data_IF_894343633720
#
_entry.id   IF_894343633720
#
_cell.length_a   1.000
_cell.length_b   1.000
_cell.length_c   1.000
_cell.angle_alpha   90.00
_cell.angle_beta   90.00
_cell.angle_gamma   90.00
#
_symmetry.space_group_name_H-M   'P 1'
#
loop_
_entity.id
_entity.type
_entity.pdbx_description
1 polymer ?
#
# COMPACT_ATOMS: atom_id res chain seq x y z
N UNK A 1 -8.57 -29.71 -18.95
CA UNK A 1 -9.30 -28.59 -19.46
C UNK A 1 -8.71 -27.66 -19.17
N UNK A 2 -8.67 -26.89 -20.49
CA UNK A 2 -8.09 -25.23 -20.42
C UNK A 2 -8.76 -24.86 -18.88
N UNK A 3 -8.42 -23.85 -18.26
CA UNK A 3 -8.86 -22.92 -17.38
C UNK A 3 -8.57 -21.44 -18.46
N UNK A 4 -9.57 -21.46 -18.95
CA UNK A 4 -9.63 -19.78 -19.53
C UNK A 4 -9.60 -18.93 -18.54
N UNK A 5 -7.78 -18.40 -18.98
CA UNK A 5 -7.16 -17.13 -18.66
C UNK A 5 -7.95 -15.95 -18.97
N UNK A 6 -9.52 -15.86 -18.73
CA UNK A 6 -10.43 -15.23 -18.73
C UNK A 6 -10.25 -14.46 -17.35
N UNK A 7 -9.72 -12.95 -17.10
CA UNK A 7 -10.18 -12.07 -16.14
C UNK A 7 -9.45 -12.26 -14.69
N UNK A 8 -8.42 -12.22 -14.96
CA UNK A 8 -7.33 -11.42 -13.79
C UNK A 8 -7.29 -10.43 -14.09
N UNK A 9 -8.22 -9.29 -13.44
CA UNK A 9 -7.85 -7.66 -13.35
C UNK A 9 -7.03 -7.85 -12.70
N UNK A 10 -5.71 -7.09 -13.10
CA UNK A 10 -4.64 -6.54 -12.56
C UNK A 10 -5.67 -6.04 -11.46
N UNK A 11 -5.54 -6.45 -10.13
CA UNK A 11 -5.84 -5.51 -9.02
C UNK A 11 -4.47 -5.10 -8.24
N UNK A 12 -4.07 -4.03 -8.23
CA UNK A 12 -2.58 -3.40 -7.40
C UNK A 12 -3.56 -3.80 -6.23
N UNK A 13 -4.67 -4.30 -5.64
CA UNK A 13 -4.81 -4.39 -4.40
C UNK A 13 -3.92 -4.96 -3.82
N UNK A 14 -2.89 -5.08 -2.15
CA UNK A 14 -2.07 -5.37 -1.46
C UNK A 14 -2.86 -6.38 -0.32
N UNK A 15 -4.15 -6.14 -0.74
CA UNK A 15 -5.19 -6.93 0.78
C UNK A 15 -6.62 -7.46 -0.78
N UNK A 16 -6.44 -8.92 -0.99
CA UNK A 16 -7.13 -9.23 -1.79
C UNK A 16 -8.19 -10.44 -1.42
N UNK A 17 -9.37 -10.80 -1.84
CA UNK A 17 -9.56 -12.54 -1.58
C UNK A 17 -9.46 -13.27 -2.53
N UNK A 18 -9.04 -14.55 -2.27
CA UNK A 18 -8.68 -15.73 -2.81
C UNK A 18 -9.84 -16.15 -4.11
N UNK A 19 -9.18 -16.43 -5.23
CA UNK A 19 -9.38 -17.10 -6.51
C UNK A 19 -10.25 -18.31 -6.06
N UNK A 20 -10.93 -19.34 -6.69
CA UNK A 20 -11.59 -20.79 -6.40
C UNK A 20 -9.75 -21.65 -6.28
N UNK A 21 -9.28 -21.31 -7.33
CA UNK A 21 -7.99 -21.65 -7.94
C UNK A 21 -7.22 -21.67 -6.84
N UNK A 22 -6.49 -20.61 -6.61
CA UNK A 22 -5.64 -20.28 -5.39
C UNK A 22 -5.92 -21.06 -4.10
N UNK A 23 -7.42 -20.60 -3.62
CA UNK A 23 -7.94 -21.75 -2.20
C UNK A 23 -7.01 -23.12 -2.47
N UNK A 24 -7.52 -23.44 -3.96
CA UNK A 24 -7.21 -25.36 -3.54
C UNK A 24 -5.70 -25.40 -3.46
N UNK A 25 -5.09 -24.19 -3.80
CA UNK A 25 -3.53 -24.65 -4.33
C UNK A 25 -3.35 -24.11 -2.89
N UNK A 26 -3.19 -23.55 -2.01
CA UNK A 26 -2.80 -22.93 -1.16
C UNK A 26 -3.46 -22.94 0.55
N UNK A 27 -4.66 -23.59 0.85
CA UNK A 27 -5.56 -23.77 1.49
C UNK A 27 -5.12 -24.98 2.42
N UNK A 28 -4.72 -24.81 3.51
CA UNK A 28 -4.56 -25.64 4.48
C UNK A 28 -6.17 -26.63 5.10
N UNK A 29 -6.63 -26.93 6.02
CA UNK A 29 -7.72 -26.93 6.55
C UNK A 29 -7.62 -26.37 8.21
N UNK A 30 -6.34 -25.85 8.87
CA UNK A 30 -6.50 -24.58 9.40
C UNK A 30 -6.85 -23.54 9.52
N UNK A 31 -7.30 -23.48 7.82
CA UNK A 31 -7.52 -21.95 7.10
C UNK A 31 -8.49 -21.70 7.15
N UNK A 32 -10.07 -22.74 7.76
CA UNK A 32 -11.41 -22.76 7.51
C UNK A 32 -11.24 -22.56 8.68
N UNK A 33 -10.83 -21.94 10.33
CA UNK A 33 -11.35 -21.38 11.30
C UNK A 33 -11.49 -19.87 11.21
N UNK A 34 -12.83 -19.26 11.64
CA UNK A 34 -12.79 -17.94 11.89
C UNK A 34 -12.15 -17.78 13.25
N UNK A 35 -11.72 -16.36 12.96
CA UNK A 35 -11.08 -15.73 13.99
C UNK A 35 -11.69 -15.11 15.25
N UNK A 36 -11.72 -14.99 16.37
CA UNK A 36 -12.76 -14.86 17.07
C UNK A 36 -13.43 -13.02 17.06
N UNK A 37 -12.75 -12.57 16.30
CA UNK A 37 -13.30 -10.83 15.55
C UNK A 37 -14.40 -11.28 14.73
N UNK A 38 -14.22 -12.56 13.70
CA UNK A 38 -15.66 -12.83 12.90
C UNK A 38 -16.49 -13.54 13.27
N UNK A 39 -16.27 -14.50 14.18
CA UNK A 39 -17.06 -15.12 14.83
C UNK A 39 -18.07 -14.29 15.58
N UNK A 40 -17.71 -12.87 16.08
CA UNK A 40 -18.02 -11.82 16.81
C UNK A 40 -19.14 -10.82 15.80
N UNK A 41 -18.41 -10.50 14.97
CA UNK A 41 -19.51 -10.12 13.53
C UNK A 41 -20.27 -10.97 13.21
N UNK A 42 -20.28 -12.09 13.70
CA UNK A 42 -21.69 -12.95 13.26
C UNK A 42 -21.24 -13.72 12.05
N UNK A 43 -19.86 -14.39 11.90
CA UNK A 43 -19.73 -15.25 11.00
C UNK A 43 -20.30 -16.69 11.44
N UNK A 44 -21.11 -16.87 9.86
CA UNK A 44 -21.27 -18.60 10.53
C UNK A 44 -20.18 -19.63 11.14
N UNK A 45 -20.31 -20.55 11.88
CA UNK A 45 -19.55 -21.31 12.36
C UNK A 45 -19.80 -22.22 12.69
N UNK A 46 -19.57 -23.57 12.15
CA UNK A 46 -20.21 -24.76 11.79
C UNK A 46 -19.97 -25.71 13.45
N UNK A 47 -20.94 -26.21 14.02
CA UNK A 47 -21.10 -26.52 15.63
C UNK A 47 -20.33 -28.09 15.33
N UNK A 48 -19.93 -28.74 14.31
CA UNK A 48 -19.05 -30.01 14.70
C UNK A 48 -17.57 -29.73 14.56
N UNK A 49 -17.29 -29.15 13.81
CA UNK A 49 -15.57 -28.67 13.37
C UNK A 49 -15.27 -27.24 14.02
N UNK A 50 -16.46 -26.58 14.07
CA UNK A 50 -15.87 -25.24 14.65
C UNK A 50 -15.37 -23.98 13.57
N UNK A 51 -15.10 -24.52 11.81
CA UNK A 51 -14.75 -23.86 11.13
C UNK A 51 -15.93 -22.94 10.41
N UNK A 52 -15.53 -21.74 9.77
CA UNK A 52 -16.36 -20.99 8.72
C UNK A 52 -16.80 -20.84 7.18
N UNK A 53 -17.65 -20.67 6.93
CA UNK A 53 -17.77 -20.77 5.34
C UNK A 53 -17.36 -19.18 5.06
N UNK A 54 -17.21 -18.92 3.98
CA UNK A 54 -16.27 -17.80 3.39
C UNK A 54 -16.03 -17.50 1.77
N UNK A 55 -16.28 -16.28 1.45
CA UNK A 55 -16.41 -15.81 -0.08
C UNK A 55 -14.94 -16.14 -0.63
N UNK A 56 -15.41 -16.98 -1.44
CA UNK A 56 -13.76 -16.97 -2.58
C UNK A 56 -14.18 -15.47 -3.75
N UNK A 57 -13.11 -15.50 -4.40
CA UNK A 57 -13.02 -14.16 -5.65
C UNK A 57 -14.01 -14.39 -6.73
N UNK A 58 -14.73 -14.25 -7.49
CA UNK A 58 -14.84 -14.97 -8.55
C UNK A 58 -15.59 -13.84 -9.98
N UNK A 59 -15.16 -13.76 -10.59
CA UNK A 59 -15.21 -13.24 -12.10
C UNK A 59 -16.83 -13.24 -12.55
N UNK A 60 -17.80 -12.75 -12.01
CA UNK A 60 -19.01 -12.84 -12.31
C UNK A 60 -19.87 -11.66 -12.12
N UNK A 61 -20.61 -11.09 -13.31
CA UNK A 61 -21.30 -10.22 -12.72
C UNK A 61 -22.70 -11.24 -12.26
N UNK A 62 -22.92 -12.03 -11.78
CA UNK A 62 -24.01 -13.24 -11.31
C UNK A 62 -24.54 -12.61 -10.10
N UNK A 63 -25.61 -12.40 -9.66
CA UNK A 63 -25.99 -12.09 -8.11
C UNK A 63 -25.57 -13.46 -7.00
N UNK A 64 -24.89 -14.25 -7.36
CA UNK A 64 -24.94 -15.79 -6.73
C UNK A 64 -23.21 -15.01 -6.72
N UNK A 65 -22.30 -16.08 -5.88
CA UNK A 65 -20.84 -15.89 -5.44
C UNK A 65 -20.56 -17.02 -5.21
N UNK A 66 -19.66 -17.79 -5.44
CA UNK A 66 -18.81 -18.67 -5.08
C UNK A 66 -18.04 -18.65 -3.22
N UNK A 67 -18.34 -19.68 -3.09
CA UNK A 67 -18.15 -19.46 -1.45
C UNK A 67 -17.36 -21.08 -1.18
N UNK A 68 -16.39 -21.07 0.03
CA UNK A 68 -16.20 -22.44 0.53
C UNK A 68 -16.83 -22.45 1.91
N UNK A 69 -17.32 -23.62 1.75
CA UNK A 69 -18.18 -24.09 2.88
C UNK A 69 -17.87 -24.36 4.28
N UNK A 70 -17.87 -24.46 5.09
CA UNK A 70 -16.98 -24.78 6.59
C UNK A 70 -16.41 -26.16 6.28
N UNK A 71 -17.04 -26.80 5.59
CA UNK A 71 -16.40 -27.82 5.41
C UNK A 71 -15.03 -28.27 4.29
N UNK A 72 -14.72 -27.33 3.49
CA UNK A 72 -14.04 -26.92 2.94
C UNK A 72 -14.66 -27.43 1.47
N UNK A 73 -16.16 -27.81 1.39
CA UNK A 73 -16.05 -27.92 0.13
C UNK A 73 -16.28 -26.34 -0.70
N UNK A 74 -16.69 -26.51 -2.31
CA UNK A 74 -16.89 -25.16 -2.59
C UNK A 74 -18.13 -25.71 -3.57
N UNK A 75 -18.82 -24.34 -3.42
CA UNK A 75 -20.14 -24.20 -4.11
C UNK A 75 -20.05 -23.11 -4.89
N UNK A 76 -19.91 -23.39 -6.34
CA UNK A 76 -19.89 -22.60 -7.77
C UNK A 76 -21.46 -21.79 -7.86
N UNK A 77 -22.59 -22.33 -7.36
CA UNK A 77 -23.93 -21.77 -7.70
C UNK A 77 -24.10 -21.85 -6.03
N UNK A 78 -23.80 -20.43 -5.33
CA UNK A 78 -23.37 -20.31 -3.93
C UNK A 78 -24.66 -19.51 -3.85
N UNK A 79 -24.56 -19.03 -2.34
CA UNK A 79 -25.68 -17.89 -1.94
C UNK A 79 -25.96 -16.74 -2.38
N UNK A 80 -26.71 -16.03 -2.85
CA UNK A 80 -26.72 -14.66 -2.99
C UNK A 80 -25.64 -13.88 -2.29
N UNK A 81 -24.72 -12.64 -2.60
CA UNK A 81 -24.02 -12.37 -2.30
C UNK A 81 -24.16 -11.25 -0.94
N UNK A 82 -25.67 -11.14 -0.57
CA UNK A 82 -26.61 -10.53 0.28
C UNK A 82 -26.42 -10.62 1.41
N UNK A 83 -26.24 -12.39 1.24
CA UNK A 83 -26.34 -13.34 2.24
C UNK A 83 -25.17 -12.87 3.35
N UNK A 84 -25.19 -12.82 5.04
CA UNK A 84 -24.46 -12.10 5.56
C UNK A 84 -23.60 -12.82 6.23
N UNK A 85 -23.96 -14.78 6.36
CA UNK A 85 -23.12 -15.51 7.07
C UNK A 85 -22.05 -15.90 6.78
N UNK A 86 -21.70 -15.94 5.45
CA UNK A 86 -20.55 -16.23 5.00
C UNK A 86 -19.17 -14.66 5.36
N UNK A 87 -18.01 -15.28 5.75
CA UNK A 87 -17.33 -14.55 6.10
C UNK A 87 -16.33 -14.02 5.46
N UNK A 88 -15.26 -12.98 5.12
CA UNK A 88 -14.60 -12.80 4.36
C UNK A 88 -13.12 -12.78 5.07
N UNK A 89 -12.36 -13.59 3.75
CA UNK A 89 -11.17 -13.90 4.27
C UNK A 89 -10.19 -13.12 3.28
N UNK A 90 -9.10 -12.29 4.07
CA UNK A 90 -8.65 -11.59 2.88
C UNK A 90 -6.97 -11.71 3.05
N UNK A 91 -6.74 -11.98 1.68
CA UNK A 91 -5.08 -12.61 1.71
C UNK A 91 -4.34 -11.60 1.36
N UNK A 92 -2.87 -11.29 1.83
CA UNK A 92 -1.60 -10.34 0.92
C UNK A 92 -0.62 -11.66 0.47
N UNK A 93 -0.38 -10.93 -0.79
CA UNK A 93 1.19 -11.18 -1.24
C UNK A 93 2.07 -11.00 -0.09
N UNK A 94 2.99 -11.42 0.32
CA UNK A 94 4.61 -11.44 1.04
C UNK A 94 5.60 -12.02 -0.09
N UNK A 95 6.36 -11.51 0.29
CA UNK A 95 7.98 -12.24 -0.05
C UNK A 95 8.90 -12.08 0.90
N UNK A 96 9.31 -13.61 0.95
CA UNK A 96 10.25 -13.73 2.47
C UNK A 96 11.39 -13.32 1.93
N UNK A 97 12.34 -11.95 2.54
CA UNK A 97 13.85 -11.41 2.30
C UNK A 97 14.15 -12.45 3.05
N UNK A 98 15.29 -13.66 2.31
CA UNK A 98 16.33 -14.14 3.13
C UNK A 98 17.27 -13.56 3.99
N UNK A 99 18.03 -12.25 3.36
CA UNK A 99 19.05 -11.58 3.69
C UNK A 99 18.57 -10.63 5.12
N UNK A 100 16.67 -10.59 4.83
CA UNK A 100 16.97 -9.90 6.37
C UNK A 100 16.10 -10.79 7.26
N UNK A 101 15.72 -12.00 6.85
CA UNK A 101 14.90 -13.02 7.65
C UNK A 101 13.59 -12.83 8.12
N UNK A 102 12.92 -12.08 7.31
CA UNK A 102 11.62 -11.64 7.25
C UNK A 102 10.60 -11.56 6.16
N UNK A 103 9.77 -11.63 6.55
CA UNK A 103 8.16 -11.90 5.70
C UNK A 103 8.07 -9.97 5.28
N UNK A 104 8.31 -9.62 3.67
CA UNK A 104 8.24 -8.42 3.32
C UNK A 104 6.70 -8.18 2.44
N UNK A 105 5.89 -7.38 1.90
CA UNK A 105 4.74 -7.38 0.99
C UNK A 105 5.56 -7.42 -0.05
N UNK A 106 5.53 -8.38 -0.81
CA UNK A 106 5.69 -8.79 -1.92
C UNK A 106 5.65 -7.72 -3.27
N UNK A 107 6.65 -6.93 -3.13
CA UNK A 107 6.70 -5.81 -4.55
C UNK A 107 6.45 -6.47 -5.85
N UNK A 108 5.49 -7.24 -6.34
CA UNK A 108 5.52 -7.76 -7.63
C UNK A 108 5.06 -6.72 -8.34
N UNK A 109 6.14 -6.18 -9.03
CA UNK A 109 5.75 -4.61 -9.85
C UNK A 109 6.57 -3.60 -7.86
N UNK A 110 7.77 -3.91 -8.42
CA UNK A 110 8.35 -2.32 -8.67
C UNK A 110 7.16 -1.22 -9.07
N UNK A 111 6.34 -0.60 -8.14
CA UNK A 111 5.05 -0.26 -8.28
C UNK A 111 5.02 0.67 -9.63
N UNK A 112 4.79 0.61 -10.80
CA UNK A 112 4.11 0.71 -12.10
C UNK A 112 3.34 1.61 -11.82
N UNK A 113 3.72 3.02 -10.99
CA UNK A 113 2.48 4.12 -11.20
C UNK A 113 1.70 4.29 -12.24
N UNK A 114 0.64 5.00 -12.61
CA UNK A 114 0.41 5.39 -13.62
C UNK A 114 0.96 6.74 -14.31
N UNK A 115 1.72 6.47 -15.61
CA UNK A 115 2.03 7.49 -16.13
C UNK A 115 1.15 8.79 -16.21
N UNK A 116 1.79 9.74 -16.40
CA UNK A 116 0.49 10.74 -16.44
C UNK A 116 1.30 12.29 -17.01
N UNK A 117 1.14 13.20 -17.11
CA UNK A 117 1.30 14.63 -17.34
C UNK A 117 1.17 15.64 -16.41
N UNK A 118 1.94 16.21 -16.32
CA UNK A 118 1.66 17.35 -14.90
C UNK A 118 0.92 18.50 -16.35
N UNK A 119 -0.71 19.28 -15.72
CA UNK A 119 -0.51 20.29 -16.69
C UNK A 119 -0.24 21.85 -16.33
N UNK A 120 0.68 22.13 -15.41
CA UNK A 120 1.12 23.03 -15.01
C UNK A 120 2.55 22.57 -13.91
N UNK A 121 3.18 23.88 -13.59
CA UNK A 121 4.24 24.06 -12.75
C UNK A 121 3.88 23.20 -11.28
N UNK A 122 5.12 22.54 -10.66
CA UNK A 122 4.86 20.92 -9.56
C UNK A 122 4.83 21.61 -8.72
N UNK A 123 4.46 22.18 -7.75
CA UNK A 123 4.83 22.51 -6.44
C UNK A 123 4.83 21.74 -5.65
N UNK A 124 5.81 21.04 -4.75
CA UNK A 124 5.83 20.03 -3.74
C UNK A 124 5.93 20.51 -2.64
N UNK A 125 5.53 18.93 -1.73
CA UNK A 125 5.57 18.65 -0.09
C UNK A 125 6.53 17.68 -0.24
N UNK A 126 6.69 17.44 1.45
CA UNK A 126 7.48 15.91 1.57
C UNK A 126 6.46 15.09 2.08
N UNK A 127 5.27 15.54 2.35
CA UNK A 127 4.10 14.60 2.62
C UNK A 127 2.36 15.47 2.06
N UNK A 128 0.67 14.72 2.37
CA UNK A 128 0.05 14.36 1.50
C UNK A 128 -0.95 15.89 1.78
N UNK A 129 -0.17 17.12 2.52
CA UNK A 129 -0.99 18.42 2.76
C UNK A 129 -0.17 20.01 2.70
N UNK A 130 -0.71 20.39 2.96
CA UNK A 130 -0.02 21.59 3.15
C UNK A 130 0.84 22.02 4.45
N UNK A 131 0.07 20.76 5.87
CA UNK A 131 1.02 21.00 7.12
C UNK A 131 2.75 20.18 6.85
N UNK A 132 3.06 19.56 5.77
CA UNK A 132 4.25 18.93 5.11
C UNK A 132 5.25 20.35 4.87
N UNK A 133 6.40 19.90 5.08
CA UNK A 133 7.15 20.79 4.44
C UNK A 133 6.82 21.18 3.10
N UNK A 134 7.21 22.67 2.47
CA UNK A 134 7.56 22.92 1.27
C UNK A 134 8.95 22.03 0.81
N UNK A 135 8.90 21.64 -0.73
CA UNK A 135 10.20 21.25 -1.51
C UNK A 135 10.42 22.11 -2.40
N UNK A 136 9.77 23.00 -2.55
CA UNK A 136 9.76 24.06 -3.98
C UNK A 136 8.91 23.60 -4.97
N UNK A 137 8.95 24.37 -6.19
CA UNK A 137 8.44 24.04 -7.25
C UNK A 137 9.06 23.56 -8.57
N UNK A 138 9.13 22.29 -8.99
CA UNK A 138 9.59 22.01 -10.37
C UNK A 138 9.33 22.24 -11.89
N UNK A 139 9.82 22.67 -12.73
CA UNK A 139 9.30 23.44 -13.65
C UNK A 139 8.91 24.66 -13.50
N UNK A 140 8.52 25.46 -14.42
CA UNK A 140 7.59 26.39 -14.85
C UNK A 140 6.60 26.38 -15.87
N UNK A 141 6.42 25.45 -16.21
CA UNK A 141 5.07 25.12 -17.10
C UNK A 141 4.65 23.63 -17.00
N UNK A 142 4.02 23.36 -17.78
CA UNK A 142 3.59 21.81 -17.57
C UNK A 142 4.10 20.77 -18.70
N UNK A 143 3.09 19.64 -18.90
CA UNK A 143 3.68 19.01 -20.16
C UNK A 143 4.86 17.49 -20.05
N UNK A 144 5.06 17.83 -18.42
CA UNK A 144 6.38 16.88 -18.02
C UNK A 144 5.66 15.70 -17.52
N UNK A 145 6.73 14.60 -17.97
CA UNK A 145 5.90 13.05 -17.43
C UNK A 145 6.32 12.87 -15.88
N UNK A 146 5.12 12.33 -15.23
CA UNK A 146 5.51 11.69 -13.88
C UNK A 146 4.65 10.69 -14.13
N UNK A 147 5.23 9.93 -12.62
CA UNK A 147 5.00 8.23 -12.75
C UNK A 147 4.06 9.12 -11.40
N UNK A 148 2.56 8.53 -11.03
CA UNK A 148 1.80 8.72 -10.09
C UNK A 148 1.63 7.51 -9.66
N UNK A 149 2.08 7.37 -8.00
CA UNK A 149 2.67 5.87 -7.39
C UNK A 149 1.17 5.82 -6.24
N UNK A 150 0.85 6.95 -5.58
CA UNK A 150 -0.18 6.92 -4.72
C UNK A 150 -1.18 8.47 -4.44
N UNK A 151 -2.07 8.48 -3.87
CA UNK A 151 -3.58 9.73 -3.40
C UNK A 151 -3.65 9.76 -1.86
N UNK A 152 -3.34 10.31 -0.87
CA UNK A 152 -3.64 10.32 0.33
C UNK A 152 -4.80 11.93 0.12
N UNK A 153 -5.60 11.74 1.32
CA UNK A 153 -6.51 12.88 1.41
C UNK A 153 -6.11 13.92 2.31
N UNK A 154 -6.00 15.48 2.26
CA UNK A 154 -5.42 16.40 2.86
C UNK A 154 -5.80 17.61 2.65
N UNK A 155 -6.77 18.42 3.56
CA UNK A 155 -6.92 20.15 3.40
C UNK A 155 -7.95 19.80 1.66
N UNK A 156 -9.05 18.78 2.26
CA UNK A 156 -10.09 18.79 1.40
C UNK A 156 -9.91 18.40 -0.08
N UNK A 157 -8.58 18.39 -0.74
CA UNK A 157 -8.56 17.82 -1.88
C UNK A 157 -7.61 16.57 -1.78
N UNK A 158 -7.32 15.93 -3.00
CA UNK A 158 -6.34 14.78 -3.15
C UNK A 158 -4.71 15.06 -3.06
N UNK A 159 -3.90 14.63 -2.85
CA UNK A 159 -2.30 15.06 -3.09
C UNK A 159 -1.94 13.84 -3.50
N UNK A 160 -1.39 13.30 -4.67
CA UNK A 160 -0.67 12.53 -5.85
C UNK A 160 0.86 12.52 -4.82
N UNK A 161 1.20 10.79 -4.74
CA UNK A 161 2.61 11.51 -4.65
C UNK A 161 3.17 10.78 -6.22
N UNK A 162 4.42 11.50 -6.50
CA UNK A 162 4.66 11.66 -7.76
C UNK A 162 6.02 11.65 -7.79
N UNK A 163 6.49 10.46 -8.64
CA UNK A 163 8.07 10.00 -9.19
C UNK A 163 8.24 10.83 -10.53
N UNK A 164 10.01 11.54 -10.83
CA UNK A 164 10.35 12.16 -12.03
C UNK A 164 11.62 12.41 -12.00
N UNK A 165 12.15 12.23 -13.13
CA UNK A 165 13.61 12.23 -13.14
C UNK A 165 13.63 14.07 -12.99
N UNK A 166 15.20 14.98 -12.20
CA UNK A 166 15.04 16.40 -12.11
C UNK A 166 16.75 16.24 -11.91
N UNK A 167 17.07 16.85 -12.75
CA UNK A 167 18.73 17.12 -12.33
C UNK A 167 19.50 16.20 -12.28
N UNK A 168 19.00 14.85 -12.98
CA UNK A 168 20.07 13.77 -13.25
C UNK A 168 19.70 12.65 -11.88
N UNK A 169 18.59 12.91 -11.23
CA UNK A 169 17.99 12.20 -10.11
C UNK A 169 16.15 11.89 -10.09
N UNK A 170 16.56 10.80 -9.50
CA UNK A 170 15.03 11.14 -8.99
C UNK A 170 14.37 11.86 -8.01
N UNK A 171 13.29 11.85 -7.81
CA UNK A 171 12.44 12.67 -6.95
C UNK A 171 11.48 12.16 -7.10
N UNK A 172 10.71 11.72 -5.49
CA UNK A 172 9.21 10.94 -4.86
C UNK A 172 8.86 12.40 -3.82
N UNK A 173 7.64 12.81 -4.54
CA UNK A 173 7.18 13.98 -3.41
C UNK A 173 6.01 14.08 -3.60
N UNK A 174 5.17 14.84 -3.03
CA UNK A 174 3.59 15.17 -2.87
C UNK A 174 3.66 16.24 -3.64
N UNK A 175 2.13 16.73 -4.59
CA UNK A 175 1.60 17.64 -4.91
C UNK A 175 0.03 17.42 -5.25
N UNK A 176 -0.65 18.36 -5.09
CA UNK A 176 -2.27 18.40 -5.57
C UNK A 176 -2.80 17.72 -6.62
N UNK A 177 -3.48 17.44 -6.89
CA UNK A 177 -4.11 16.53 -8.01
C UNK A 177 -4.70 17.38 -9.18
N UNK A 178 -4.42 18.82 -8.91
CA UNK A 178 -4.92 19.93 -9.88
C UNK A 178 -3.71 19.81 -10.88
N UNK A 179 -2.27 19.56 -10.27
CA UNK A 179 -1.57 19.61 -11.09
C UNK A 179 -1.11 18.41 -12.36
N UNK A 180 -1.83 17.74 -12.03
CA UNK A 180 -1.42 16.55 -12.79
C UNK A 180 -2.83 15.79 -13.39
N UNK A 181 -2.83 15.44 -14.70
CA UNK A 181 -3.38 15.09 -15.80
C UNK A 181 -4.05 13.65 -15.73
N UNK A 182 -4.55 13.40 -15.01
CA UNK A 182 -4.64 12.16 -14.08
C UNK A 182 -6.18 11.69 -13.70
N UNK A 183 -6.91 10.62 -13.97
CA UNK A 183 -8.08 10.05 -12.99
C UNK A 183 -7.86 9.86 -12.10
N UNK A 184 -7.72 10.26 -11.06
CA UNK A 184 -7.68 10.25 -9.48
C UNK A 184 -8.04 9.57 -8.94
N UNK A 185 -9.17 9.06 -9.35
CA UNK A 185 -10.07 7.51 -9.09
C UNK A 185 -9.55 6.15 -8.92
N UNK A 186 -8.20 6.39 -9.95
CA UNK A 186 -7.92 4.91 -10.82
C UNK A 186 -6.48 5.23 -10.21
N UNK A 187 -6.04 5.88 -9.25
CA UNK A 187 -4.93 6.33 -8.49
C UNK A 187 -5.23 5.75 -6.87
N UNK A 188 -4.18 4.37 -6.50
CA UNK A 188 -4.33 3.79 -5.20
C UNK A 188 -4.16 4.69 -4.46
N UNK A 189 -5.20 4.28 -3.15
CA UNK A 189 -4.94 5.13 -1.90
C UNK A 189 -4.03 4.79 -1.30
N UNK A 190 -3.25 5.70 -1.19
CA UNK A 190 -1.98 4.96 0.13
C UNK A 190 -2.19 4.92 1.71
N UNK A 191 -1.49 3.66 1.97
CA UNK A 191 -1.64 3.03 3.52
C UNK A 191 -1.67 3.86 4.44
N UNK A 192 -1.78 3.38 5.66
CA UNK A 192 -1.31 4.65 6.84
C UNK A 192 -0.13 3.92 7.31
N UNK A 193 0.56 5.01 8.58
CA UNK A 193 1.38 4.00 9.29
C UNK A 193 1.72 2.22 9.38
N UNK A 194 2.51 1.88 8.93
CA UNK A 194 3.04 0.47 9.24
C UNK A 194 3.58 0.32 10.72
N UNK A 195 4.30 0.99 11.30
CA UNK A 195 5.10 1.03 12.60
C UNK A 195 5.78 2.33 13.45
N UNK A 196 5.99 2.34 14.12
CA UNK A 196 6.81 3.83 14.82
C UNK A 196 8.60 3.30 14.48
N UNK A 197 9.23 4.66 14.35
CA UNK A 197 10.41 4.23 14.10
C UNK A 197 11.59 5.20 15.24
N UNK A 198 12.88 4.86 15.36
CA UNK A 198 13.86 6.05 16.17
C UNK A 198 14.94 5.82 15.74
N UNK A 199 15.32 6.35 15.24
CA UNK A 199 16.87 7.18 14.77
C UNK A 199 17.81 6.63 15.51
N UNK A 200 18.78 5.71 15.21
CA UNK A 200 20.01 5.26 16.37
C UNK A 200 21.62 6.35 15.48
N UNK A 201 21.17 6.46 14.70
CA UNK A 201 22.46 7.45 13.94
C UNK A 201 22.30 8.74 13.05
N UNK A 202 22.67 9.92 13.84
CA UNK A 202 22.63 10.78 12.76
C UNK A 202 22.85 10.30 10.90
N UNK A 203 22.06 10.66 10.38
CA UNK A 203 21.72 10.71 8.85
C UNK A 203 22.05 10.92 7.27
N UNK A 204 22.16 11.03 6.67
CA UNK A 204 21.47 11.70 5.50
C UNK A 204 20.26 11.11 4.74
N UNK A 205 19.34 11.68 4.75
CA UNK A 205 17.88 11.37 3.66
C UNK A 205 17.82 12.10 2.70
N UNK A 206 16.71 11.03 2.03
CA UNK A 206 16.44 11.42 0.73
C UNK A 206 14.89 11.48 0.41
N UNK A 207 14.58 11.98 -0.51
CA UNK A 207 13.19 12.43 -1.06
C UNK A 207 12.83 10.76 -1.41
N UNK A 208 13.09 9.55 -1.71
CA UNK A 208 12.86 7.98 -2.12
C UNK A 208 13.75 7.24 -1.75
N UNK A 209 13.20 6.29 -1.65
CA UNK A 209 14.18 5.20 -1.55
C UNK A 209 15.26 4.65 -1.88
N UNK A 210 16.00 5.33 -1.77
CA UNK A 210 17.41 4.86 -2.28
C UNK A 210 18.58 6.20 -2.68
N UNK A 211 20.10 5.77 -2.47
CA UNK A 211 21.07 7.05 -3.16
C UNK A 211 20.63 8.39 -4.53
N UNK A 212 20.53 6.96 -5.44
CA UNK A 212 19.88 7.43 -6.66
C UNK A 212 18.78 8.94 -6.78
N UNK A 213 17.91 8.47 -5.58
CA UNK A 213 17.11 10.25 -5.35
C UNK A 213 17.64 11.14 -4.48
N UNK A 214 17.11 12.26 -5.00
CA UNK A 214 17.37 13.53 -4.55
C UNK A 214 17.72 13.81 -2.84
N UNK A 215 18.90 14.06 -2.78
CA UNK A 215 19.06 13.90 -1.26
C UNK A 215 18.36 15.46 -0.93
N UNK A 216 18.16 15.13 0.81
CA UNK A 216 17.47 16.30 1.09
C UNK A 216 18.71 16.89 2.05
N UNK A 217 18.51 18.62 2.10
CA UNK A 217 19.54 19.61 2.28
C UNK A 217 19.97 19.30 3.90
N UNK A 218 18.94 19.01 4.51
CA UNK A 218 19.15 18.84 6.09
C UNK A 218 19.24 16.91 6.67
N UNK A 219 19.92 16.49 7.47
CA UNK A 219 20.63 15.42 8.24
C UNK A 219 19.19 15.42 8.83
N UNK A 220 18.82 14.09 9.60
CA UNK A 220 18.27 13.37 10.43
C UNK A 220 18.82 13.33 11.65
N UNK A 221 18.78 13.76 12.75
CA UNK A 221 19.50 13.51 13.83
C UNK A 221 19.24 12.15 14.91
N UNK A 222 20.21 11.26 15.64
CA UNK A 222 19.99 10.37 16.25
C UNK A 222 19.22 10.81 17.04
N UNK A 223 17.76 9.83 17.54
CA UNK A 223 16.57 9.79 18.78
C UNK A 223 15.87 10.13 18.06
N UNK A 224 15.70 10.94 16.82
CA UNK A 224 14.40 11.88 16.13
C UNK A 224 13.52 10.02 15.86
N UNK A 225 12.40 10.18 16.56
CA UNK A 225 10.93 9.33 15.86
C UNK A 225 9.97 9.81 15.57
N UNK A 226 9.44 8.94 14.90
CA UNK A 226 8.53 9.01 13.88
C UNK A 226 7.37 7.96 13.62
N UNK A 227 6.43 7.92 12.58
CA UNK A 227 5.83 7.10 11.93
C UNK A 227 6.59 6.30 10.94
N UNK A 228 6.43 4.72 11.13
CA UNK A 228 7.20 4.47 9.48
C UNK A 228 5.90 4.23 8.45
N UNK A 229 6.10 4.66 7.51
CA UNK A 229 5.11 4.93 6.52
C UNK A 229 5.15 4.00 5.20
N UNK A 230 7.02 3.50 4.84
CA UNK A 230 7.30 2.70 4.07
C UNK A 230 8.46 2.26 4.89
N UNK A 231 8.22 1.14 3.77
CA UNK A 231 9.99 0.28 3.63
C UNK A 231 9.74 -0.04 1.72
N UNK A 232 11.05 0.15 1.56
CA UNK A 232 11.17 0.00 0.67
C UNK A 232 12.63 0.07 -0.24
N UNK A 233 13.40 -1.10 -0.85
CA UNK A 233 14.98 -1.10 -0.85
C UNK A 233 15.77 -0.92 -0.15
N UNK A 234 14.97 -1.42 0.86
CA UNK A 234 16.11 -1.38 2.30
C UNK A 234 16.04 0.24 2.61
N UNK A 235 15.60 1.24 2.92
CA UNK A 235 15.35 2.10 2.98
C UNK A 235 13.66 1.88 3.86
N UNK A 236 13.66 3.57 4.79
CA UNK A 236 12.30 3.55 5.50
C UNK A 236 11.87 4.99 4.93
N UNK A 237 10.24 5.19 4.88
CA UNK A 237 9.68 6.29 5.16
C UNK A 237 9.65 6.37 6.38
N UNK A 238 10.22 7.49 7.02
CA UNK A 238 10.51 8.40 8.39
C UNK A 238 9.26 9.46 8.01
N UNK A 239 8.25 9.77 9.03
CA UNK A 239 7.01 10.77 9.20
C UNK A 239 7.41 11.04 10.22
N UNK A 240 7.83 12.41 10.96
CA UNK A 240 8.53 12.99 11.58
C UNK A 240 7.80 14.77 12.05
N UNK A 241 8.06 15.12 13.14
CA UNK A 241 7.60 16.73 13.12
C UNK A 241 8.83 17.08 13.66
N UNK A 242 9.81 18.05 12.88
CA UNK A 242 10.98 18.03 13.43
C UNK A 242 11.19 19.74 14.67
N UNK A 243 12.05 19.27 15.42
CA UNK A 243 12.26 20.40 16.98
C UNK A 243 12.14 21.66 15.85
N UNK A 244 11.53 22.55 16.63
CA UNK A 244 11.20 23.56 16.50
C UNK A 244 10.17 24.51 15.05
N UNK A 245 9.90 23.04 14.26
CA UNK A 245 9.15 23.10 13.32
C UNK A 245 7.56 22.72 13.59
N UNK A 246 6.78 23.75 12.96
CA UNK A 246 5.51 23.60 12.92
C UNK A 246 4.97 22.64 11.65
N UNK A 247 6.01 22.72 10.84
CA UNK A 247 5.45 21.65 9.63
C UNK A 247 6.11 19.81 9.89
N UNK A 248 5.12 19.01 9.99
CA UNK A 248 5.49 17.27 9.49
C UNK A 248 6.83 16.95 8.17
N UNK A 249 7.37 16.52 8.60
CA UNK A 249 8.51 16.20 7.32
C UNK A 249 8.15 14.84 7.43
N UNK A 250 8.57 14.20 5.68
CA UNK A 250 8.66 12.78 5.48
C UNK A 250 9.82 12.88 4.52
N UNK A 251 10.51 11.70 5.11
CA UNK A 251 12.26 11.30 4.59
C UNK A 251 12.09 9.55 4.27
N UNK A 252 13.34 9.81 3.35
CA UNK A 252 13.70 8.17 3.35
C UNK A 252 15.23 7.99 3.62
N UNK A 253 15.53 7.44 4.25
CA UNK A 253 16.53 7.25 5.09
C UNK A 253 17.19 5.62 5.21
N UNK A 254 17.99 5.04 5.06
CA UNK A 254 18.64 3.58 5.24
C UNK A 254 18.05 2.82 6.19
N UNK A 255 17.62 1.65 6.12
CA UNK A 255 16.87 0.86 7.47
C UNK A 255 17.87 0.71 8.50
N UNK A 256 19.00 0.49 8.19
CA UNK A 256 19.96 -0.02 8.78
C UNK A 256 20.33 0.57 10.22
N UNK A 257 19.62 2.36 10.16
CA UNK A 257 19.97 3.46 11.00
C UNK A 257 18.66 3.98 11.75
N UNK A 258 17.28 2.52 11.47
CA UNK A 258 16.31 2.91 12.18
C UNK A 258 16.06 1.98 13.06
N UNK A 259 16.06 1.94 14.54
CA UNK A 259 14.80 0.78 15.22
C UNK A 259 13.52 0.94 15.21
N UNK A 260 12.95 -0.22 14.39
CA UNK A 260 11.10 0.12 13.89
C UNK A 260 10.58 -0.98 14.95
N UNK A 261 9.12 -0.81 15.30
CA UNK A 261 8.42 -1.45 16.20
C UNK A 261 7.29 -1.19 15.12
N UNK A 262 7.13 -2.67 14.64
CA UNK A 262 5.71 -2.63 13.61
C UNK A 262 4.45 -2.98 14.53
N UNK A 263 3.53 -2.07 14.14
CA UNK A 263 2.14 -2.42 14.71
C UNK A 263 1.16 -3.71 14.15
#
# INVERSE_FOLDING_TARGET
>A
GQLNSVYVSNSSDYVYILSQWEIQQYLDTELLYATEYARQCGAYTASDTGTSSYWARVDSTSTFGVFVGAHGSFYDHGNKVTEFDNAVRPAICVSFDVALGRWTPSSSDSSSGLLAMSNRPISTRSGPSTKYDELGTYWNDGGHTVTVLSRASGNDIWWLQVEFEYGGKTVRVYTGEQRIDIDVSRVPIEGGAIGSGRVTSTTTVYYGPGTNYKQHQQKISSGTTGAVMAWENGYVCLEFQPSGSYQIRRVWLPENVVSITYY
#
